data_IF_929805417492
#
_entry.id   IF_929805417492
#
_cell.length_a   1.000
_cell.length_b   1.000
_cell.length_c   1.000
_cell.angle_alpha   90.00
_cell.angle_beta   90.00
_cell.angle_gamma   90.00
#
_symmetry.space_group_name_H-M   'P 1'
#
loop_
_entity.id
_entity.type
_entity.pdbx_description
1 polymer ?
#
# COMPACT_ATOMS: atom_id res chain seq x y z
N UNK A 1 -78.73 25.95 -10.69
CA UNK A 1 -78.57 27.06 -9.69
C UNK A 1 -77.75 26.98 -9.10
N UNK A 2 -76.91 27.53 -9.99
CA UNK A 2 -76.92 29.50 -9.85
C UNK A 2 -75.60 29.48 -8.49
N UNK A 3 -74.49 30.40 -8.75
CA UNK A 3 -73.85 31.44 -9.78
C UNK A 3 -72.32 31.39 -8.48
N UNK A 4 -71.41 31.81 -10.12
CA UNK A 4 -70.36 32.84 -9.76
C UNK A 4 -70.57 34.02 -9.28
N UNK A 5 -69.15 35.03 -9.17
CA UNK A 5 -68.54 35.42 -9.82
C UNK A 5 -66.88 35.83 -8.66
N UNK A 6 -65.88 35.81 -9.52
CA UNK A 6 -64.64 36.89 -9.39
C UNK A 6 -63.98 37.53 -8.52
N UNK A 7 -62.72 37.10 -9.14
CA UNK A 7 -61.24 37.91 -10.03
C UNK A 7 -60.98 38.72 -8.49
N UNK A 8 -59.29 38.44 -8.81
CA UNK A 8 -58.90 39.39 -8.69
C UNK A 8 -57.15 38.92 -9.41
N UNK A 9 -56.87 39.53 -10.40
CA UNK A 9 -55.32 39.40 -11.31
C UNK A 9 -54.53 39.88 -10.67
N UNK A 10 -53.27 39.25 -10.52
CA UNK A 10 -51.76 40.34 -10.44
C UNK A 10 -50.96 39.30 -11.37
N UNK A 11 -50.59 40.21 -12.31
CA UNK A 11 -49.47 40.23 -13.04
C UNK A 11 -48.60 40.73 -12.38
N UNK A 12 -47.06 40.31 -12.67
CA UNK A 12 -46.27 40.72 -12.64
C UNK A 12 -44.63 40.30 -14.24
N UNK A 13 -44.22 41.04 -14.55
CA UNK A 13 -44.17 40.70 -15.68
C UNK A 13 -43.08 40.31 -16.62
N UNK A 14 -42.63 40.24 -17.98
CA UNK A 14 -41.45 38.85 -18.25
C UNK A 14 -40.79 40.28 -19.00
N UNK A 15 -39.48 40.36 -18.34
CA UNK A 15 -38.12 41.27 -18.88
C UNK A 15 -37.57 40.15 -20.29
N UNK A 16 -38.05 40.29 -21.56
CA UNK A 16 -37.49 40.19 -22.07
C UNK A 16 -36.31 41.32 -22.79
N UNK A 17 -35.02 40.52 -22.47
CA UNK A 17 -33.09 41.48 -23.26
C UNK A 17 -33.34 40.72 -24.48
N UNK A 18 -33.67 41.65 -25.55
CA UNK A 18 -33.04 41.58 -26.51
C UNK A 18 -31.70 41.95 -26.82
N UNK A 19 -31.13 41.43 -27.28
CA UNK A 19 -29.48 41.89 -27.82
C UNK A 19 -29.34 42.56 -28.58
N UNK A 20 -29.15 43.68 -28.72
CA UNK A 20 -28.98 44.61 -30.33
C UNK A 20 -27.54 44.67 -30.17
N UNK A 21 -26.86 44.55 -31.34
CA UNK A 21 -25.42 44.56 -32.04
C UNK A 21 -25.39 45.93 -32.27
N UNK A 22 -23.81 46.20 -31.29
CA UNK A 22 -23.18 47.58 -32.51
C UNK A 22 -21.72 47.01 -32.70
N UNK A 23 -21.58 47.90 -33.35
CA UNK A 23 -20.34 47.46 -34.24
C UNK A 23 -19.36 47.95 -34.08
N UNK A 24 -18.11 47.14 -33.78
CA UNK A 24 -16.34 47.58 -33.44
C UNK A 24 -15.83 48.92 -34.26
N UNK A 25 -15.75 49.92 -33.82
CA UNK A 25 -15.02 51.08 -34.77
C UNK A 25 -13.91 50.58 -34.40
N UNK A 26 -13.12 50.63 -35.69
CA UNK A 26 -11.56 50.36 -35.98
C UNK A 26 -10.72 51.31 -35.50
N UNK A 27 -9.70 51.03 -34.19
CA UNK A 27 -8.73 52.06 -33.88
C UNK A 27 -7.45 51.29 -34.06
N UNK A 28 -6.68 51.83 -35.51
CA UNK A 28 -5.36 51.54 -35.62
C UNK A 28 -4.73 52.51 -34.81
N UNK A 29 -3.87 51.76 -33.73
CA UNK A 29 -2.48 52.36 -32.99
C UNK A 29 -1.60 51.27 -33.74
N UNK A 30 -0.35 52.10 -34.21
CA UNK A 30 0.89 50.67 -34.36
C UNK A 30 1.42 50.01 -33.38
N UNK A 31 1.76 49.12 -34.18
CA UNK A 31 3.17 48.08 -33.57
C UNK A 31 3.98 48.97 -33.25
N UNK A 32 4.71 48.62 -32.33
CA UNK A 32 5.66 48.76 -31.89
C UNK A 32 6.59 47.28 -30.90
N UNK A 33 7.37 46.36 -32.12
CA UNK A 33 8.13 45.08 -31.43
C UNK A 33 8.69 45.37 -30.42
N UNK A 34 8.64 44.37 -29.10
CA UNK A 34 9.38 43.95 -27.68
C UNK A 34 11.35 44.32 -27.97
N UNK A 35 12.22 45.02 -27.14
CA UNK A 35 13.41 44.76 -27.67
C UNK A 35 14.04 43.44 -27.20
N UNK A 36 15.10 43.24 -27.83
CA UNK A 36 16.13 42.37 -27.95
C UNK A 36 16.92 42.22 -26.63
N UNK A 37 16.30 40.93 -26.04
CA UNK A 37 16.92 40.71 -24.90
C UNK A 37 19.05 40.17 -25.09
N UNK A 38 19.64 41.08 -24.63
CA UNK A 38 21.19 40.73 -24.42
C UNK A 38 21.25 42.28 -23.22
N UNK A 39 21.72 41.48 -21.95
CA UNK A 39 22.77 41.86 -21.23
C UNK A 39 22.07 43.65 -20.17
N UNK A 40 21.84 42.93 -19.32
CA UNK A 40 21.94 44.05 -18.28
C UNK A 40 21.86 43.10 -17.11
N UNK A 41 22.92 43.05 -16.58
CA UNK A 41 23.92 42.20 -15.01
C UNK A 41 22.99 43.35 -14.03
N UNK A 42 22.97 42.92 -12.44
CA UNK A 42 22.79 43.43 -11.05
C UNK A 42 21.39 44.34 -10.68
N UNK A 43 21.64 43.95 -9.36
CA UNK A 43 20.61 44.07 -8.64
C UNK A 43 19.04 44.28 -8.68
N UNK A 44 18.93 43.26 -7.89
CA UNK A 44 17.24 43.40 -6.92
C UNK A 44 17.41 42.59 -5.45
N UNK A 45 17.66 43.76 -4.77
CA UNK A 45 17.73 43.04 -3.57
C UNK A 45 16.36 42.22 -2.99
N UNK A 46 16.90 40.87 -2.69
CA UNK A 46 15.87 39.80 -1.56
C UNK A 46 15.90 40.22 -0.31
N UNK A 47 14.73 40.38 0.19
CA UNK A 47 14.81 40.10 1.42
C UNK A 47 15.13 38.95 2.40
N UNK A 48 16.21 39.42 3.26
CA UNK A 48 16.33 38.32 3.67
C UNK A 48 15.48 37.74 4.70
N UNK A 49 15.03 36.23 4.46
CA UNK A 49 14.83 35.66 5.52
C UNK A 49 14.95 33.85 5.93
N UNK A 50 16.73 34.33 5.74
CA UNK A 50 17.84 33.54 6.50
C UNK A 50 16.93 32.35 7.45
N UNK A 51 16.88 31.45 7.29
CA UNK A 51 16.92 30.07 8.18
C UNK A 51 18.27 30.50 8.69
N UNK A 52 18.31 30.45 9.76
CA UNK A 52 19.75 29.67 10.46
C UNK A 52 19.44 28.41 11.00
N UNK A 53 20.46 27.07 10.70
CA UNK A 53 19.80 26.10 11.20
C UNK A 53 20.38 25.75 12.24
N UNK A 54 19.72 25.70 13.52
CA UNK A 54 21.00 25.04 14.70
C UNK A 54 21.37 23.23 14.73
N UNK A 55 22.75 23.82 14.91
CA UNK A 55 23.47 22.79 14.67
C UNK A 55 23.48 21.55 15.40
N UNK A 56 22.51 20.68 15.25
CA UNK A 56 22.06 19.49 16.16
C UNK A 56 23.41 18.75 16.29
N UNK A 57 24.08 18.30 17.65
CA UNK A 57 25.40 17.90 17.73
C UNK A 57 24.52 16.13 17.64
N UNK A 58 24.65 15.93 16.70
CA UNK A 58 24.48 14.26 16.86
C UNK A 58 25.45 13.16 16.55
N UNK A 59 26.00 12.89 17.96
CA UNK A 59 26.72 11.48 17.70
C UNK A 59 25.94 10.20 17.92
N UNK A 60 25.34 10.24 16.51
CA UNK A 60 25.11 8.87 16.39
C UNK A 60 26.18 8.04 16.22
N UNK A 61 26.48 6.69 16.91
CA UNK A 61 26.54 5.60 16.58
C UNK A 61 27.02 5.17 15.12
N UNK A 62 28.16 5.22 14.60
CA UNK A 62 28.66 4.28 13.73
C UNK A 62 28.43 2.66 13.95
N UNK A 63 27.72 1.85 13.84
CA UNK A 63 27.68 0.54 13.60
C UNK A 63 27.72 0.00 12.43
N UNK A 64 28.66 -0.52 11.24
CA UNK A 64 28.20 -1.27 10.48
C UNK A 64 27.71 -0.71 9.06
N UNK A 65 28.27 -0.09 7.99
CA UNK A 65 28.12 0.74 6.83
C UNK A 65 29.28 0.52 5.73
N UNK A 66 29.72 -0.69 6.37
CA UNK A 66 30.90 -1.19 5.16
C UNK A 66 30.25 -2.43 4.41
N UNK A 67 30.63 -2.27 3.20
CA UNK A 67 30.34 -3.33 2.37
C UNK A 67 28.99 -3.53 1.51
N UNK A 68 27.94 -2.61 1.22
CA UNK A 68 27.11 -2.56 -0.05
C UNK A 68 27.88 -2.15 -1.27
N UNK A 69 27.97 -2.61 -2.45
CA UNK A 69 28.47 -1.64 -3.60
C UNK A 69 27.85 -0.23 -3.46
N UNK A 70 28.32 0.64 -3.93
CA UNK A 70 27.71 1.83 -3.19
C UNK A 70 26.54 1.93 -4.19
N UNK A 71 25.24 2.82 -3.96
CA UNK A 71 23.87 2.31 -4.66
C UNK A 71 24.08 3.06 -6.26
N UNK A 72 25.27 4.14 -6.01
CA UNK A 72 25.63 4.86 -7.29
C UNK A 72 26.01 3.97 -8.86
N UNK A 73 27.22 2.90 -7.96
CA UNK A 73 27.46 1.48 -9.09
C UNK A 73 26.43 1.22 -10.07
N UNK A 74 25.38 0.58 -9.11
CA UNK A 74 24.07 0.22 -9.53
C UNK A 74 23.21 0.88 -10.78
N UNK A 75 23.68 2.45 -11.01
CA UNK A 75 23.26 3.35 -11.66
C UNK A 75 24.09 3.34 -12.88
N UNK A 76 25.08 2.93 -12.62
CA UNK A 76 26.52 3.15 -13.86
C UNK A 76 27.04 4.71 -13.69
N UNK A 77 26.83 4.96 -12.28
CA UNK A 77 27.72 6.21 -11.84
C UNK A 77 29.00 5.85 -11.81
N UNK A 78 29.88 7.06 -12.46
CA UNK A 78 31.26 6.77 -12.10
C UNK A 78 31.68 6.85 -10.39
N UNK A 79 33.14 6.17 -10.15
CA UNK A 79 33.49 6.17 -8.71
C UNK A 79 33.61 7.25 -8.16
N UNK A 80 33.52 8.54 -9.19
CA UNK A 80 34.02 9.71 -8.74
C UNK A 80 33.27 10.97 -8.23
N UNK A 81 31.89 9.62 -7.97
CA UNK A 81 30.05 10.33 -7.45
C UNK A 81 29.73 9.98 -6.06
N UNK A 82 31.69 9.30 -5.49
CA UNK A 82 31.54 8.96 -4.29
C UNK A 82 30.97 10.29 -3.18
N UNK A 83 30.29 10.51 -1.80
CA UNK A 83 29.85 11.25 -1.11
C UNK A 83 31.56 11.31 -0.64
N UNK A 84 31.86 12.46 -0.17
CA UNK A 84 32.85 13.24 0.84
C UNK A 84 32.57 12.85 1.65
N UNK A 85 33.60 12.58 2.67
CA UNK A 85 33.25 12.15 4.14
C UNK A 85 33.05 13.62 5.15
N UNK A 86 33.02 14.35 4.62
CA UNK A 86 32.84 16.01 5.00
C UNK A 86 31.35 16.42 4.54
N UNK A 87 31.19 15.54 3.61
CA UNK A 87 30.03 16.48 3.01
C UNK A 87 28.35 15.95 3.41
N UNK A 88 27.55 17.17 4.02
CA UNK A 88 26.19 16.57 4.38
C UNK A 88 25.70 15.97 3.18
N UNK A 89 24.49 14.59 3.15
CA UNK A 89 24.31 14.47 2.18
C UNK A 89 22.92 14.87 1.48
N UNK A 90 22.57 16.26 2.21
CA UNK A 90 21.47 17.55 1.19
C UNK A 90 22.94 17.98 0.21
N UNK A 91 24.26 18.37 0.71
CA UNK A 91 24.95 19.05 -0.57
C UNK A 91 25.30 17.94 -1.32
N UNK A 92 25.74 16.74 -0.95
CA UNK A 92 25.86 15.58 -1.61
C UNK A 92 24.90 14.90 -2.73
N UNK A 93 23.27 15.65 -2.78
CA UNK A 93 22.20 15.07 -3.06
C UNK A 93 22.20 16.21 -4.87
N UNK A 94 22.33 17.65 -3.98
CA UNK A 94 22.87 18.83 -4.81
C UNK A 94 23.68 18.88 -5.79
N UNK A 95 25.08 18.09 -5.33
CA UNK A 95 26.22 18.12 -6.69
C UNK A 95 26.09 16.50 -7.48
N UNK A 96 25.10 15.58 -7.04
CA UNK A 96 24.97 14.66 -7.73
C UNK A 96 23.65 14.86 -8.54
N UNK A 97 22.53 16.04 -8.55
CA UNK A 97 21.84 16.71 -9.75
C UNK A 97 22.69 17.67 -10.39
N UNK A 98 23.08 18.69 -9.65
CA UNK A 98 24.43 19.47 -11.39
C UNK A 98 24.81 18.47 -12.01
N UNK A 99 25.50 17.29 -11.59
CA UNK A 99 26.27 16.72 -12.24
C UNK A 99 25.54 15.87 -13.56
N UNK A 100 24.27 15.12 -12.97
CA UNK A 100 23.02 14.26 -13.92
C UNK A 100 22.02 15.43 -13.67
N UNK A 101 21.94 16.21 -14.31
CA UNK A 101 20.45 16.64 -14.24
C UNK A 101 19.24 16.35 -14.43
N UNK A 102 19.34 15.04 -15.28
CA UNK A 102 17.99 14.11 -15.68
C UNK A 102 17.96 13.34 -14.33
N UNK A 103 18.88 13.16 -13.66
CA UNK A 103 18.68 12.61 -13.02
C UNK A 103 17.37 12.50 -11.53
N UNK A 104 16.63 11.51 -11.84
CA UNK A 104 15.04 12.14 -11.05
C UNK A 104 15.41 12.19 -9.82
N UNK A 105 14.83 12.71 -8.64
CA UNK A 105 14.47 12.74 -7.74
C UNK A 105 14.71 11.47 -6.74
N UNK A 106 13.91 10.82 -7.08
CA UNK A 106 13.67 9.31 -6.63
C UNK A 106 14.97 8.38 -6.44
N UNK A 107 15.75 8.62 -7.91
CA UNK A 107 17.30 7.71 -7.81
C UNK A 107 17.93 8.50 -7.16
N UNK A 108 17.79 10.45 -7.15
CA UNK A 108 18.94 11.01 -6.18
C UNK A 108 19.31 10.58 -5.00
N UNK A 109 18.01 10.51 -4.28
CA UNK A 109 18.29 9.91 -2.74
C UNK A 109 17.87 8.51 -2.53
N UNK A 110 17.65 7.35 -3.48
CA UNK A 110 18.64 6.38 -3.24
C UNK A 110 20.11 6.04 -3.45
N UNK A 111 20.56 6.92 -4.10
CA UNK A 111 22.02 7.08 -4.32
C UNK A 111 22.69 7.65 -2.93
N UNK A 112 21.92 9.14 -2.61
CA UNK A 112 22.70 10.16 -1.17
C UNK A 112 22.27 8.97 -0.07
N UNK A 113 21.31 8.02 0.15
CA UNK A 113 21.00 7.12 1.37
C UNK A 113 19.80 8.12 2.06
N UNK A 114 18.88 9.15 1.59
CA UNK A 114 18.00 9.32 2.11
C UNK A 114 16.70 9.26 1.62
N UNK A 115 15.63 9.80 2.49
CA UNK A 115 14.01 9.83 2.00
C UNK A 115 13.67 10.48 0.52
N UNK A 116 13.19 10.59 -0.36
CA UNK A 116 13.03 11.79 -1.18
C UNK A 116 11.97 12.80 -0.90
N UNK A 117 11.29 12.17 0.29
CA UNK A 117 10.61 13.40 0.74
C UNK A 117 11.60 14.81 1.53
N UNK A 118 12.80 14.21 1.98
CA UNK A 118 13.71 15.05 2.67
C UNK A 118 14.41 16.41 1.47
N UNK A 119 14.82 15.63 0.03
CA UNK A 119 14.96 16.49 -0.82
C UNK A 119 14.58 17.65 -1.64
N UNK A 120 13.04 17.26 -1.19
CA UNK A 120 11.30 17.91 -1.75
C UNK A 120 11.70 19.48 -0.96
N UNK A 121 11.96 19.70 -0.55
CA UNK A 121 12.32 21.24 -0.21
C UNK A 121 13.18 21.98 -0.79
N UNK A 122 14.23 21.27 -1.82
CA UNK A 122 15.24 21.84 -2.45
C UNK A 122 15.10 22.10 -3.65
N UNK A 123 14.81 23.56 -4.18
CA UNK A 123 14.91 24.08 -5.65
C UNK A 123 14.95 23.57 -6.77
N UNK A 124 16.42 22.54 -6.64
CA UNK A 124 16.73 22.20 -7.53
C UNK A 124 16.41 20.69 -8.02
N UNK A 125 15.04 20.33 -6.59
CA UNK A 125 14.85 18.86 -7.42
C UNK A 125 13.17 19.07 -7.36
N UNK A 126 12.16 20.37 -7.06
CA UNK A 126 11.58 20.79 -7.44
C UNK A 126 10.76 21.58 -8.95
N UNK A 127 11.91 21.31 -9.86
CA UNK A 127 11.49 21.74 -11.60
C UNK A 127 9.83 21.44 -11.62
N UNK A 128 8.77 22.25 -11.56
CA UNK A 128 7.81 22.34 -11.97
C UNK A 128 7.88 22.41 -13.56
N UNK A 129 6.68 21.62 -14.21
CA UNK A 129 6.89 21.92 -15.97
C UNK A 129 6.70 23.32 -16.28
N UNK A 130 6.90 23.59 -17.63
CA UNK A 130 6.58 24.80 -18.08
C UNK A 130 5.31 25.57 -17.61
N UNK A 131 4.14 24.90 -18.09
CA UNK A 131 2.91 25.00 -17.01
C UNK A 131 3.11 25.60 -15.86
N UNK A 132 3.47 24.26 -15.28
CA UNK A 132 3.56 24.57 -13.44
C UNK A 132 4.29 26.10 -12.80
N UNK A 133 5.09 26.54 -13.73
CA UNK A 133 6.09 27.41 -13.74
C UNK A 133 5.17 29.01 -14.31
N UNK A 134 4.75 28.86 -15.38
CA UNK A 134 3.59 29.66 -15.82
C UNK A 134 2.50 29.58 -14.62
N UNK A 135 1.82 28.89 -14.18
CA UNK A 135 1.19 28.82 -13.29
C UNK A 135 0.97 29.43 -11.65
N UNK A 136 2.75 28.88 -11.71
CA UNK A 136 3.37 30.21 -10.21
C UNK A 136 2.91 31.47 -10.29
N UNK A 137 3.66 32.03 -11.59
CA UNK A 137 3.73 33.38 -12.20
C UNK A 137 2.45 33.99 -11.92
N UNK A 138 1.36 33.38 -12.46
CA UNK A 138 0.07 33.89 -12.78
C UNK A 138 -1.21 33.98 -11.32
N UNK A 139 -0.73 33.04 -11.29
CA UNK A 139 -1.80 32.73 -9.94
C UNK A 139 -0.45 32.28 -8.22
N UNK A 140 -0.04 33.10 -7.95
CA UNK A 140 0.46 32.92 -6.62
C UNK A 140 -0.90 33.00 -5.53
N UNK A 141 -0.10 31.76 -4.71
CA UNK A 141 -0.65 31.83 -2.93
C UNK A 141 -1.40 32.73 -2.86
N UNK A 142 -2.82 33.32 -2.37
CA UNK A 142 -3.16 34.82 -1.23
C UNK A 142 -2.71 34.21 0.35
N UNK A 143 -2.68 35.07 0.94
CA UNK A 143 -2.09 35.22 2.43
C UNK A 143 -3.06 34.60 3.24
N UNK A 144 -4.48 34.28 3.32
CA UNK A 144 -5.60 33.66 3.83
C UNK A 144 -5.68 32.76 3.27
N UNK A 145 -5.23 31.81 2.10
CA UNK A 145 -5.86 30.47 1.28
C UNK A 145 -5.31 29.51 2.01
N UNK A 146 -5.99 28.39 2.47
CA UNK A 146 -5.41 27.56 2.35
C UNK A 146 -4.70 26.40 1.31
N UNK A 147 -3.88 25.27 1.93
CA UNK A 147 -3.61 24.46 0.78
C UNK A 147 -4.19 23.92 -0.44
N UNK A 148 -5.32 23.50 0.21
CA UNK A 148 -6.53 23.14 -0.43
C UNK A 148 -7.21 24.10 -1.60
N UNK A 149 -7.73 25.22 -1.11
CA UNK A 149 -8.25 26.06 -1.54
C UNK A 149 -7.57 26.43 -2.82
N UNK A 150 -6.17 27.05 -2.34
CA UNK A 150 -5.16 26.95 -3.66
C UNK A 150 -5.23 26.18 -4.72
N UNK A 151 -4.85 24.93 -4.19
CA UNK A 151 -5.38 23.77 -5.23
C UNK A 151 -6.54 23.94 -6.11
N UNK A 152 -7.73 23.85 -5.64
CA UNK A 152 -8.73 23.85 -6.30
C UNK A 152 -9.05 25.07 -7.14
N UNK A 153 -8.55 26.29 -6.41
CA UNK A 153 -8.37 27.64 -7.91
C UNK A 153 -7.43 27.20 -8.87
N UNK A 154 -6.37 27.04 -8.39
CA UNK A 154 -5.50 26.28 -9.85
C UNK A 154 -5.98 25.30 -10.88
N UNK A 155 -7.00 24.45 -9.93
CA UNK A 155 -7.31 23.20 -10.51
C UNK A 155 -8.90 23.85 -11.67
N UNK A 156 -9.38 24.88 -11.58
CA UNK A 156 -10.48 25.73 -11.64
C UNK A 156 -10.03 26.53 -13.02
N UNK A 157 -8.67 27.04 -13.27
CA UNK A 157 -7.96 27.89 -14.18
C UNK A 157 -7.24 27.00 -15.12
N UNK A 158 -6.72 26.04 -14.39
CA UNK A 158 -5.96 25.29 -15.55
C UNK A 158 -6.02 23.53 -15.42
N UNK A 159 -7.61 23.72 -15.76
CA UNK A 159 -7.67 22.40 -16.20
C UNK A 159 -6.91 20.74 -16.18
N UNK A 160 -7.34 19.43 -16.58
CA UNK A 160 -6.30 18.43 -16.86
C UNK A 160 -6.48 18.46 -18.31
N UNK A 161 -5.03 18.63 -19.02
CA UNK A 161 -3.64 18.29 -18.64
C UNK A 161 -3.09 19.15 -18.82
N UNK A 162 -2.46 20.36 -18.47
CA UNK A 162 -2.36 21.65 -18.74
C UNK A 162 -1.66 21.59 -17.30
N UNK A 163 -2.05 21.29 -16.07
CA UNK A 163 -1.26 21.30 -15.38
C UNK A 163 -1.28 19.69 -13.80
N UNK A 164 -0.12 19.00 -14.39
CA UNK A 164 -0.26 17.96 -13.77
C UNK A 164 -0.46 18.03 -12.29
N UNK A 165 -0.74 16.92 -12.16
CA UNK A 165 -0.87 16.56 -10.08
C UNK A 165 0.36 16.45 -9.48
N UNK A 166 1.41 16.56 -9.97
CA UNK A 166 3.04 16.87 -9.39
C UNK A 166 3.19 18.46 -9.05
N UNK A 167 2.82 18.69 -10.14
CA UNK A 167 3.06 20.09 -10.71
C UNK A 167 2.21 21.10 -9.23
N UNK A 168 0.94 20.41 -8.93
CA UNK A 168 0.20 20.76 -8.45
C UNK A 168 0.44 20.95 -6.66
N UNK A 169 0.53 19.01 -6.49
CA UNK A 169 1.08 19.24 -5.40
C UNK A 169 3.06 20.00 -5.02
N UNK A 170 3.64 20.15 -6.43
CA UNK A 170 4.79 21.11 -5.53
C UNK A 170 4.72 22.60 -5.19
N UNK A 171 3.53 23.22 -5.86
CA UNK A 171 2.87 24.31 -5.77
C UNK A 171 2.37 24.50 -4.49
N UNK A 172 1.18 23.45 -4.40
CA UNK A 172 0.38 23.97 -3.36
C UNK A 172 1.10 23.56 -1.55
N UNK A 173 2.30 22.36 -1.58
CA UNK A 173 2.95 21.21 -0.50
C UNK A 173 1.41 20.48 -0.22
N UNK A 174 1.01 20.21 -0.85
CA UNK A 174 -0.02 19.20 -0.62
C UNK A 174 0.29 17.71 -1.48
N UNK A 175 0.43 16.39 -0.55
CA UNK A 175 0.94 15.48 -0.39
C UNK A 175 0.00 14.92 -1.87
N UNK A 176 0.53 13.85 -2.76
CA UNK A 176 -0.46 13.37 -3.65
C UNK A 176 -1.74 12.73 -3.50
N UNK A 177 -1.04 11.82 -2.63
CA UNK A 177 -2.31 10.77 -1.26
C UNK A 177 -3.15 11.42 -1.41
N UNK A 178 -2.82 12.82 -0.23
CA UNK A 178 -3.89 14.25 -0.37
C UNK A 178 -4.80 14.61 -1.34
N UNK A 179 -4.11 15.24 -2.55
CA UNK A 179 -4.51 15.36 -3.35
C UNK A 179 -5.57 14.29 -4.23
N UNK A 180 -5.43 13.60 -4.12
CA UNK A 180 -6.61 11.56 -4.73
C UNK A 180 -7.45 11.69 -4.23
N UNK A 181 -7.75 12.45 -2.88
CA UNK A 181 -9.07 12.74 -1.83
C UNK A 181 -9.42 13.90 -1.93
N UNK A 182 -9.28 14.64 -2.79
CA UNK A 182 -10.01 15.81 -3.01
C UNK A 182 -10.64 15.67 -4.30
N UNK A 183 -12.48 16.31 -3.92
CA UNK A 183 -13.36 15.99 -5.08
C UNK A 183 -12.96 16.71 -6.45
N UNK A 184 -11.84 17.52 -6.76
CA UNK A 184 -11.53 17.72 -7.96
C UNK A 184 -10.52 16.86 -8.57
N UNK A 185 -10.11 15.81 -7.97
CA UNK A 185 -9.57 14.77 -8.56
C UNK A 185 -9.82 13.82 -8.68
N UNK A 186 -10.72 13.63 -8.17
CA UNK A 186 -11.82 12.23 -8.34
C UNK A 186 -12.62 11.88 -9.05
N UNK A 187 -11.60 11.52 -10.38
CA UNK A 187 -12.33 11.26 -11.61
C UNK A 187 -13.09 9.60 -11.05
N UNK A 188 -14.57 10.40 -11.21
CA UNK A 188 -15.77 9.14 -10.70
C UNK A 188 -16.21 8.79 -12.42
N UNK A 189 -16.25 7.38 -11.99
CA UNK A 189 -16.79 6.86 -13.25
C UNK A 189 -18.28 6.88 -13.61
N UNK A 190 -18.22 7.06 -14.74
CA UNK A 190 -20.04 7.57 -15.36
C UNK A 190 -20.99 6.68 -14.42
N UNK A 191 -20.71 4.93 -13.44
CA UNK A 191 -21.50 4.69 -12.83
C UNK A 191 -21.45 5.29 -11.50
N UNK A 192 -20.48 5.61 -10.99
CA UNK A 192 -20.29 6.20 -9.45
C UNK A 192 -21.56 7.75 -10.09
N UNK A 193 -21.62 8.51 -10.59
CA UNK A 193 -21.69 9.47 -10.73
C UNK A 193 -23.28 9.24 -10.82
N UNK A 194 -23.64 8.32 -11.48
CA UNK A 194 -25.14 7.73 -11.66
C UNK A 194 -25.25 7.23 -10.24
N UNK A 195 -24.65 6.96 -9.42
CA UNK A 195 -24.88 6.10 -8.26
C UNK A 195 -25.44 7.20 -7.17
N UNK A 196 -24.21 8.55 -7.16
CA UNK A 196 -24.75 9.50 -6.24
C UNK A 196 -26.05 10.12 -6.95
N UNK A 197 -26.14 10.13 -8.01
CA UNK A 197 -27.39 11.01 -8.68
C UNK A 197 -28.65 10.00 -7.60
N UNK A 198 -29.05 9.05 -8.23
CA UNK A 198 -29.79 7.99 -7.73
C UNK A 198 -30.24 7.98 -6.11
N UNK A 199 -28.84 7.94 -5.28
CA UNK A 199 -28.93 7.41 -3.72
C UNK A 199 -28.13 8.20 -2.92
N UNK A 200 -28.94 9.28 -2.64
CA UNK A 200 -27.94 10.47 -1.79
C UNK A 200 -27.76 9.80 -0.17
N UNK A 201 -26.39 10.54 0.33
CA UNK A 201 -26.56 10.32 1.91
C UNK A 201 -27.00 11.05 2.52
N UNK A 202 -28.06 10.10 3.60
CA UNK A 202 -28.70 10.92 4.59
C UNK A 202 -27.59 11.50 5.24
N UNK A 203 -28.25 12.50 6.32
CA UNK A 203 -27.64 13.22 7.59
C UNK A 203 -27.36 12.19 8.52
N UNK A 204 -27.72 11.16 8.80
CA UNK A 204 -27.93 11.15 10.03
C UNK A 204 -27.60 9.31 9.75
N UNK A 205 -26.58 8.84 8.48
CA UNK A 205 -26.66 7.55 8.03
C UNK A 205 -24.79 7.97 7.78
N UNK A 206 -24.39 6.91 8.86
CA UNK A 206 -23.31 6.22 8.91
C UNK A 206 -22.17 6.16 7.42
N UNK A 207 -21.16 6.65 7.14
CA UNK A 207 -20.26 6.34 5.96
C UNK A 207 -20.44 4.76 5.85
N UNK A 208 -20.37 3.63 6.81
CA UNK A 208 -20.16 2.58 6.29
C UNK A 208 -21.52 2.29 5.88
N UNK A 209 -22.64 2.47 6.55
CA UNK A 209 -23.94 2.01 6.28
C UNK A 209 -24.09 2.73 4.56
N UNK A 210 -23.98 3.95 4.69
CA UNK A 210 -23.87 4.42 3.42
C UNK A 210 -23.49 3.46 2.32
N UNK A 211 -22.19 3.10 2.57
CA UNK A 211 -21.35 2.11 1.22
C UNK A 211 -21.90 0.80 1.25
N UNK A 212 -22.47 0.20 2.51
CA UNK A 212 -23.15 -0.89 2.32
C UNK A 212 -24.23 -0.77 1.30
N UNK A 213 -25.11 0.22 1.70
CA UNK A 213 -26.67 0.68 0.67
C UNK A 213 -26.46 1.07 -0.14
N UNK A 214 -25.17 1.62 -1.09
CA UNK A 214 -24.56 1.72 -2.30
C UNK A 214 -24.52 0.38 -2.74
N UNK A 215 -23.27 -0.75 -2.43
CA UNK A 215 -23.01 -1.79 -2.84
C UNK A 215 -23.99 -2.92 -3.12
N UNK A 216 -25.15 -2.59 -2.36
CA UNK A 216 -26.67 -3.40 -2.62
C UNK A 216 -27.45 -3.11 -3.47
N UNK A 217 -27.49 -1.73 -3.86
CA UNK A 217 -28.25 -1.24 -5.08
C UNK A 217 -27.39 -0.84 -6.43
N UNK A 218 -25.53 -1.02 -6.54
CA UNK A 218 -24.92 -0.89 -7.18
C UNK A 218 -23.69 -1.96 -7.06
N UNK A 219 -23.76 -3.26 -7.50
CA UNK A 219 -23.20 -4.30 -7.32
C UNK A 219 -21.79 -4.19 -8.16
N UNK A 220 -22.16 -3.40 -9.03
CA UNK A 220 -20.88 -3.12 -9.80
C UNK A 220 -20.04 -1.92 -9.80
N UNK A 221 -20.16 -1.36 -8.46
CA UNK A 221 -19.34 -0.38 -8.52
C UNK A 221 -17.63 -0.50 -8.15
N UNK A 222 -16.65 0.08 -8.23
CA UNK A 222 -15.32 -0.41 -8.17
C UNK A 222 -15.22 0.33 -6.63
N UNK A 223 -14.25 -0.54 -6.03
CA UNK A 223 -14.05 0.18 -4.39
C UNK A 223 -13.30 1.47 -4.54
N UNK A 224 -12.71 1.62 -5.32
CA UNK A 224 -12.12 3.01 -5.43
C UNK A 224 -13.00 4.48 -5.47
N UNK A 225 -14.33 4.12 -6.63
CA UNK A 225 -15.36 5.13 -6.70
C UNK A 225 -16.35 5.02 -5.49
N UNK A 226 -16.48 3.81 -4.69
CA UNK A 226 -16.96 3.43 -3.37
C UNK A 226 -16.21 4.17 -2.33
N UNK A 227 -15.22 4.44 -2.43
CA UNK A 227 -13.99 5.17 -1.25
C UNK A 227 -15.03 6.38 -1.45
N UNK A 228 -14.51 7.10 -2.70
CA UNK A 228 -14.94 8.26 -2.99
C UNK A 228 -16.48 8.60 -2.77
N UNK A 229 -17.02 7.91 -3.11
CA UNK A 229 -18.43 8.59 -2.63
C UNK A 229 -18.83 8.53 -1.03
N UNK A 230 -18.36 7.39 -0.78
CA UNK A 230 -19.16 7.11 0.68
C UNK A 230 -18.08 7.91 1.92
N UNK A 231 -17.05 8.15 1.44
CA UNK A 231 -15.73 8.72 2.60
C UNK A 231 -14.90 7.98 2.59
N UNK A 232 -15.39 6.56 2.90
CA UNK A 232 -14.67 5.37 3.51
C UNK A 232 -13.02 5.27 3.29
N UNK A 233 -11.75 4.91 3.50
CA UNK A 233 -10.97 4.30 3.19
C UNK A 233 -11.20 2.98 2.58
N UNK A 234 -10.10 3.07 1.39
CA UNK A 234 -9.89 1.62 0.67
C UNK A 234 -9.59 0.56 2.35
N UNK A 235 -9.14 0.47 2.77
CA UNK A 235 -8.84 0.31 4.33
C UNK A 235 -9.94 -0.35 4.78
N UNK A 236 -10.99 0.65 5.52
CA UNK A 236 -11.90 0.24 6.03
C UNK A 236 -12.97 -0.69 5.29
N UNK A 237 -13.48 0.12 3.76
CA UNK A 237 -13.78 -1.12 2.76
C UNK A 237 -13.54 -2.59 2.97
N UNK A 238 -12.86 -2.40 2.38
CA UNK A 238 -11.52 -4.01 2.90
C UNK A 238 -11.80 -4.73 4.11
N UNK A 239 -11.83 -3.89 5.08
CA UNK A 239 -12.19 -4.77 6.71
C UNK A 239 -13.58 -4.51 6.93
N UNK A 240 -14.72 -4.04 6.43
CA UNK A 240 -16.11 -3.97 6.23
C UNK A 240 -16.66 -5.74 5.66
N UNK A 241 -16.79 -6.33 6.71
CA UNK A 241 -16.98 -7.63 6.42
C UNK A 241 -18.75 -7.69 5.29
N UNK A 242 -19.76 -6.56 5.55
CA UNK A 242 -20.85 -6.27 5.09
C UNK A 242 -20.00 -6.01 3.35
N UNK A 243 -19.33 -5.66 3.28
CA UNK A 243 -18.65 -5.58 1.74
C UNK A 243 -17.74 -5.88 1.30
N UNK A 244 -17.18 -7.09 2.16
CA UNK A 244 -16.12 -8.13 1.50
C UNK A 244 -17.75 -9.44 0.80
N UNK A 245 -16.46 -9.79 -0.67
CA UNK A 245 -17.31 -10.67 -1.06
C UNK A 245 -16.77 -12.19 -0.76
N UNK A 246 -17.96 -12.87 -0.31
CA UNK A 246 -17.53 -14.11 0.34
C UNK A 246 -17.75 -15.21 -0.49
N UNK A 247 -16.95 -16.40 -0.11
CA UNK A 247 -17.03 -17.79 -0.90
C UNK A 247 -18.21 -18.41 -0.60
N UNK A 248 -18.88 -19.20 -1.47
CA UNK A 248 -20.00 -19.80 -1.45
C UNK A 248 -20.29 -20.65 -0.10
N UNK A 249 -19.29 -21.15 0.28
CA UNK A 249 -19.07 -22.06 1.53
C UNK A 249 -18.90 -20.98 2.58
N UNK A 250 -18.33 -19.37 2.70
CA UNK A 250 -18.20 -18.34 3.27
C UNK A 250 -20.07 -18.17 3.63
N UNK A 251 -20.66 -17.89 2.92
CA UNK A 251 -21.57 -17.26 2.64
C UNK A 251 -22.63 -18.77 3.42
N UNK A 252 -22.75 -19.49 2.67
CA UNK A 252 -23.83 -20.73 3.45
C UNK A 252 -23.56 -20.96 5.21
N UNK A 253 -22.12 -20.55 5.66
CA UNK A 253 -21.77 -20.66 7.13
C UNK A 253 -22.44 -19.50 7.71
N UNK A 254 -22.34 -18.21 7.05
CA UNK A 254 -22.64 -17.21 7.05
C UNK A 254 -24.36 -17.14 7.75
N UNK A 255 -25.03 -17.55 6.82
CA UNK A 255 -26.76 -17.92 6.87
C UNK A 255 -26.89 -18.83 8.04
N UNK A 256 -26.14 -20.18 7.99
CA UNK A 256 -26.38 -20.85 9.07
C UNK A 256 -26.11 -20.56 10.27
N UNK A 257 -25.35 -20.25 10.54
CA UNK A 257 -24.58 -19.43 12.07
C UNK A 257 -24.83 -17.30 11.63
N UNK A 258 -25.73 -17.05 12.05
CA UNK A 258 -25.64 -15.79 11.73
C UNK A 258 -25.75 -15.00 13.07
N UNK A 259 -24.79 -14.04 13.25
CA UNK A 259 -24.20 -12.79 14.32
C UNK A 259 -25.29 -12.91 15.39
N UNK A 260 -25.59 -12.43 16.54
CA UNK A 260 -26.18 -11.93 17.43
C UNK A 260 -25.50 -10.52 17.53
N UNK A 261 -26.41 -9.77 17.96
CA UNK A 261 -26.55 -8.46 18.43
C UNK A 261 -24.96 -7.78 19.19
N UNK A 262 -25.29 -8.85 20.30
CA UNK A 262 -24.37 -8.72 21.65
C UNK A 262 -23.04 -9.37 21.52
N UNK A 263 -23.03 -10.00 20.25
CA UNK A 263 -21.53 -11.02 20.32
C UNK A 263 -20.83 -9.97 19.80
N UNK A 264 -19.33 -10.00 20.29
CA UNK A 264 -18.27 -9.23 19.83
C UNK A 264 -17.95 -9.96 18.27
N UNK A 265 -16.70 -9.62 17.65
CA UNK A 265 -16.42 -9.71 16.23
C UNK A 265 -15.44 -11.42 16.53
N UNK A 266 -14.80 -11.27 17.75
CA UNK A 266 -13.79 -12.75 17.95
C UNK A 266 -14.72 -13.71 18.39
N UNK A 267 -15.60 -13.13 19.27
CA UNK A 267 -16.64 -14.60 19.55
C UNK A 267 -17.50 -15.22 18.92
N UNK A 268 -17.74 -14.36 17.74
CA UNK A 268 -18.47 -14.78 16.13
C UNK A 268 -17.75 -15.71 15.55
N UNK A 269 -15.99 -15.34 15.38
CA UNK A 269 -15.00 -16.13 14.68
C UNK A 269 -14.76 -17.19 15.26
N UNK A 270 -14.76 -17.45 16.61
CA UNK A 270 -14.75 -18.47 17.44
C UNK A 270 -15.38 -20.05 17.38
N UNK A 271 -16.91 -19.10 17.45
CA UNK A 271 -18.35 -19.98 16.92
C UNK A 271 -18.36 -20.24 15.85
N UNK A 272 -18.35 -19.48 14.40
CA UNK A 272 -18.32 -20.18 13.12
C UNK A 272 -17.26 -21.20 13.16
N UNK A 273 -15.73 -20.79 13.67
CA UNK A 273 -15.03 -21.96 13.25
C UNK A 273 -15.42 -23.42 13.87
N UNK A 274 -15.73 -23.31 14.91
CA UNK A 274 -16.58 -24.46 15.78
C UNK A 274 -17.10 -25.32 15.00
N UNK A 275 -18.16 -24.27 14.47
CA UNK A 275 -19.42 -25.02 13.59
C UNK A 275 -19.34 -25.17 12.32
N UNK A 276 -18.34 -24.63 11.70
CA UNK A 276 -17.46 -24.71 10.16
C UNK A 276 -15.96 -24.88 10.43
N UNK A 277 -15.67 -26.37 10.75
CA UNK A 277 -14.29 -26.84 10.82
C UNK A 277 -13.15 -26.44 9.62
N UNK A 278 -13.90 -27.08 8.32
CA UNK A 278 -13.25 -26.71 7.11
C UNK A 278 -13.06 -24.53 6.50
N UNK A 279 -13.66 -24.04 7.56
CA UNK A 279 -13.58 -23.07 7.09
C UNK A 279 -11.81 -22.65 7.37
N UNK A 280 -11.77 -21.49 5.91
CA UNK A 280 -10.24 -20.68 6.24
C UNK A 280 -10.15 -19.56 7.25
N UNK A 281 -9.04 -19.30 8.23
CA UNK A 281 -8.48 -18.23 8.53
C UNK A 281 -9.56 -16.69 7.96
N UNK A 282 -8.90 -16.82 6.50
CA UNK A 282 -9.49 -15.87 5.74
C UNK A 282 -10.74 -15.70 5.82
N UNK A 283 -11.93 -16.56 5.52
CA UNK A 283 -12.97 -16.88 5.37
C UNK A 283 -13.69 -16.27 6.47
N UNK A 284 -13.12 -16.86 7.89
CA UNK A 284 -13.92 -16.71 9.42
C UNK A 284 -13.62 -14.91 9.48
N UNK A 285 -12.35 -14.28 9.32
CA UNK A 285 -11.87 -12.97 9.49
C UNK A 285 -13.01 -12.36 7.89
N UNK A 286 -13.13 -12.57 6.97
CA UNK A 286 -14.59 -12.33 6.33
C UNK A 286 -15.95 -12.29 6.82
N UNK A 287 -16.14 -13.09 7.71
CA UNK A 287 -17.26 -13.41 8.12
C UNK A 287 -17.50 -12.04 9.36
N UNK A 288 -16.18 -12.49 10.35
CA UNK A 288 -16.68 -11.91 11.48
C UNK A 288 -16.10 -9.89 11.37
N UNK A 289 -15.40 -9.43 10.61
CA UNK A 289 -14.85 -9.05 10.77
C UNK A 289 -13.53 -8.44 11.34
N UNK A 290 -13.01 -9.07 12.33
CA UNK A 290 -11.62 -9.76 12.58
C UNK A 290 -10.64 -9.86 12.17
N UNK A 291 -9.35 -8.93 12.29
CA UNK A 291 -8.26 -8.95 11.54
C UNK A 291 -7.48 -10.03 11.12
N UNK A 292 -7.48 -11.57 10.61
CA UNK A 292 -6.77 -12.45 10.19
C UNK A 292 -5.26 -12.42 11.04
N UNK A 293 -4.93 -11.38 11.71
CA UNK A 293 -3.75 -11.52 12.28
C UNK A 293 -3.71 -11.97 13.76
N UNK A 294 -5.52 -11.24 14.46
CA UNK A 294 -5.74 -11.96 15.76
C UNK A 294 -6.19 -12.85 15.79
N UNK A 295 -6.99 -13.51 14.95
CA UNK A 295 -7.73 -14.63 14.11
C UNK A 295 -6.45 -16.09 15.00
N UNK A 296 -4.95 -16.01 13.84
CA UNK A 296 -3.89 -16.82 14.21
C UNK A 296 -3.76 -16.72 15.54
N UNK A 297 -3.78 -15.76 16.23
CA UNK A 297 -3.39 -15.89 18.18
C UNK A 297 -4.82 -16.81 18.36
N UNK A 298 -5.66 -16.90 18.41
CA UNK A 298 -6.56 -17.54 18.94
C UNK A 298 -6.53 -19.45 18.77
N UNK A 299 -6.54 -19.95 20.00
CA UNK A 299 -6.45 -21.59 20.21
C UNK A 299 -7.49 -22.16 19.24
N UNK A 300 -8.35 -22.26 18.79
CA UNK A 300 -9.30 -22.09 17.80
C UNK A 300 -9.27 -22.51 16.54
N UNK A 301 -8.04 -21.55 16.25
CA UNK A 301 -7.96 -21.35 14.72
C UNK A 301 -6.23 -21.84 14.46
N UNK A 302 -5.68 -22.14 15.70
CA UNK A 302 -3.97 -22.51 15.63
C UNK A 302 -3.77 -23.47 15.06
N UNK A 303 -4.96 -24.96 15.38
CA UNK A 303 -5.16 -26.58 14.81
C UNK A 303 -4.01 -27.05 15.50
N UNK A 304 -4.76 -26.78 16.99
CA UNK A 304 -3.62 -27.67 18.05
C UNK A 304 -3.55 -29.20 17.88
N UNK A 305 -2.51 -29.65 17.64
CA UNK A 305 -2.84 -31.82 18.08
C UNK A 305 -3.49 -31.76 19.57
N UNK A 306 -4.01 -32.97 19.96
CA UNK A 306 -4.15 -33.64 20.69
C UNK A 306 -3.41 -33.59 21.77
N UNK A 307 -2.46 -33.59 21.78
CA UNK A 307 -1.01 -33.29 22.10
C UNK A 307 -1.09 -32.17 22.96
N UNK A 308 -1.07 -31.55 22.04
CA UNK A 308 -0.62 -30.03 22.55
C UNK A 308 -2.44 -29.02 23.42
N UNK A 309 -3.58 -29.41 23.18
CA UNK A 309 -4.27 -29.06 23.65
C UNK A 309 -4.28 -30.10 25.44
N UNK A 310 -3.90 -31.46 25.62
CA UNK A 310 -3.92 -31.99 27.06
C UNK A 310 -2.65 -31.18 27.49
N UNK A 311 -1.05 -30.88 26.87
CA UNK A 311 -0.66 -30.08 27.30
C UNK A 311 -0.93 -28.73 28.25
N UNK A 312 -1.49 -27.83 27.53
CA UNK A 312 -1.92 -26.86 27.88
C UNK A 312 -3.28 -26.96 28.90
N UNK A 313 -3.50 -28.11 29.45
CA UNK A 313 -4.41 -28.48 30.51
C UNK A 313 -3.82 -28.75 31.57
N UNK A 314 -2.75 -29.34 31.78
CA UNK A 314 -1.91 -30.02 32.59
C UNK A 314 -0.85 -28.75 33.20
N UNK A 315 -0.37 -28.07 32.22
CA UNK A 315 0.56 -26.95 33.03
C UNK A 315 -0.20 -25.61 32.98
N UNK A 316 -0.83 -25.26 33.42
CA UNK A 316 -1.87 -24.60 33.85
C UNK A 316 -1.05 -23.44 33.88
N UNK A 317 -1.44 -21.78 33.00
CA UNK A 317 -0.71 -20.39 33.39
C UNK A 317 -0.88 -20.00 35.03
N UNK A 318 0.44 -19.42 35.49
CA UNK A 318 0.40 -18.63 36.70
C UNK A 318 0.21 -17.16 36.78
N UNK A 319 -0.50 -17.00 37.46
CA UNK A 319 -1.14 -15.39 37.22
C UNK A 319 0.26 -14.44 37.23
N UNK A 320 0.30 -13.43 36.53
CA UNK A 320 1.32 -12.81 36.34
C UNK A 320 2.52 -13.14 35.54
N UNK A 321 2.57 -14.27 34.92
CA UNK A 321 3.67 -14.88 34.27
C UNK A 321 3.33 -14.43 32.82
N UNK A 322 4.92 -14.22 32.27
CA UNK A 322 4.77 -13.71 31.63
C UNK A 322 4.74 -14.90 29.91
N UNK A 323 4.86 -14.12 28.72
CA UNK A 323 4.51 -15.31 27.98
C UNK A 323 5.68 -16.35 27.11
N UNK A 324 6.65 -15.66 27.39
CA UNK A 324 7.82 -16.84 27.21
C UNK A 324 8.10 -17.77 28.71
N UNK A 325 8.06 -17.09 29.80
CA UNK A 325 8.34 -18.14 31.16
C UNK A 325 7.11 -19.41 31.08
N UNK A 326 5.76 -18.90 30.41
CA UNK A 326 5.01 -19.89 30.31
C UNK A 326 5.16 -21.05 28.93
N UNK A 327 5.68 -20.42 27.69
CA UNK A 327 5.74 -21.71 26.85
C UNK A 327 7.17 -22.59 27.29
N UNK A 328 8.41 -21.56 27.93
CA UNK A 328 9.60 -22.88 28.44
C UNK A 328 8.98 -23.87 29.43
N UNK A 329 8.21 -23.14 30.41
CA UNK A 329 7.41 -24.22 31.11
C UNK A 329 6.90 -25.65 30.33
N UNK A 330 5.90 -24.89 29.65
CA UNK A 330 5.37 -26.00 28.64
C UNK A 330 6.29 -26.90 28.01
N UNK A 331 7.21 -26.17 27.52
CA UNK A 331 8.15 -26.74 26.58
C UNK A 331 8.98 -27.87 27.22
N UNK A 332 9.02 -27.17 28.31
CA UNK A 332 9.80 -28.55 29.68
C UNK A 332 9.12 -29.93 29.84
N UNK A 333 7.81 -29.61 30.56
CA UNK A 333 6.87 -30.39 30.62
C UNK A 333 6.63 -31.52 29.65
N UNK A 334 6.38 -31.14 28.62
CA UNK A 334 5.69 -31.26 27.01
C UNK A 334 7.15 -31.13 26.02
N UNK A 335 8.58 -31.93 26.50
CA UNK A 335 9.54 -31.68 25.06
C UNK A 335 9.16 -32.20 23.68
N UNK A 336 8.21 -32.90 23.52
CA UNK A 336 7.83 -33.13 22.24
C UNK A 336 7.10 -31.92 21.30
N UNK A 337 6.34 -30.85 21.75
CA UNK A 337 5.63 -30.25 21.35
C UNK A 337 6.84 -28.97 20.57
N UNK A 338 5.95 -29.39 19.26
CA UNK A 338 6.93 -27.91 18.57
C UNK A 338 7.07 -26.55 18.67
N UNK A 339 7.63 -25.27 18.78
CA UNK A 339 7.68 -24.02 19.23
C UNK A 339 6.15 -23.66 18.80
N UNK A 340 5.83 -23.82 17.46
CA UNK A 340 4.28 -23.65 17.06
C UNK A 340 3.26 -24.03 17.81
N UNK A 341 3.69 -25.18 18.49
CA UNK A 341 2.46 -25.81 19.22
C UNK A 341 2.64 -24.94 20.76
N UNK A 342 3.39 -24.62 21.31
CA UNK A 342 4.25 -23.94 22.68
C UNK A 342 3.36 -22.58 22.26
N UNK A 343 3.71 -22.38 20.91
CA UNK A 343 2.93 -20.36 20.62
C UNK A 343 1.59 -20.66 20.93
N UNK A 344 0.78 -21.35 20.87
CA UNK A 344 -0.74 -21.68 20.08
C UNK A 344 -1.03 -22.25 21.71
N UNK A 345 -0.59 -22.71 22.82
CA UNK A 345 -0.83 -22.82 23.90
C UNK A 345 -1.34 -21.34 24.81
N UNK A 346 0.46 -20.67 24.67
CA UNK A 346 0.49 -19.58 25.14
C UNK A 346 -0.32 -18.38 24.45
N UNK A 347 -0.58 -18.49 23.30
CA UNK A 347 -1.61 -17.81 22.70
C UNK A 347 -1.10 -16.34 22.38
N UNK A 348 0.50 -16.47 21.71
CA UNK A 348 1.49 -15.26 21.77
C UNK A 348 1.94 -15.88 20.13
N UNK A 349 3.10 -15.23 19.74
CA UNK A 349 3.83 -15.18 18.15
C UNK A 349 4.94 -16.28 18.61
N UNK A 350 5.16 -17.29 17.66
CA UNK A 350 6.78 -17.95 17.77
C UNK A 350 7.57 -17.37 18.13
N UNK A 351 7.85 -16.08 17.40
CA UNK A 351 8.98 -15.05 17.26
C UNK A 351 9.31 -14.49 18.78
N UNK A 352 7.98 -14.58 19.97
CA UNK A 352 8.02 -13.90 21.64
C UNK A 352 9.42 -14.32 22.07
N UNK A 353 9.93 -15.88 21.71
CA UNK A 353 10.41 -17.19 22.06
C UNK A 353 11.51 -17.88 21.32
N UNK A 354 11.73 -17.55 20.00
CA UNK A 354 12.37 -18.38 19.18
C UNK A 354 13.65 -17.66 19.40
N UNK A 355 14.25 -16.90 20.36
CA UNK A 355 15.74 -16.64 20.26
C UNK A 355 16.27 -17.58 21.34
N UNK A 356 15.14 -18.34 22.20
CA UNK A 356 15.87 -19.72 23.48
C UNK A 356 16.05 -20.62 22.61
N UNK A 357 17.06 -20.89 23.20
CA UNK A 357 17.59 -22.53 22.54
C UNK A 357 16.89 -23.71 22.67
N UNK A 358 15.88 -23.67 23.82
CA UNK A 358 14.85 -24.65 23.72
C UNK A 358 13.57 -24.54 22.51
N UNK A 359 13.37 -23.42 21.79
CA UNK A 359 12.59 -23.94 20.76
C UNK A 359 13.37 -22.92 19.21
N UNK A 360 14.66 -23.66 19.53
CA UNK A 360 15.58 -23.65 17.70
C UNK A 360 15.33 -24.67 17.14
N UNK A 361 14.90 -24.68 16.38
CA UNK A 361 14.55 -25.94 15.05
C UNK A 361 14.99 -26.83 14.75
N UNK A 362 16.75 -25.74 14.37
CA UNK A 362 17.64 -26.34 14.34
C UNK A 362 18.58 -27.53 15.57
N UNK A 363 18.13 -27.41 16.38
CA UNK A 363 18.35 -27.91 17.31
C UNK A 363 17.46 -29.64 17.30
N UNK A 364 16.33 -29.26 17.16
CA UNK A 364 15.17 -30.76 17.30
C UNK A 364 16.12 -31.29 15.91
N UNK A 365 16.19 -30.59 14.40
CA UNK A 365 16.29 -31.12 13.62
C UNK A 365 17.90 -32.38 13.40
N UNK A 366 18.49 -31.73 13.86
CA UNK A 366 19.90 -31.87 14.60
C UNK A 366 19.94 -33.34 15.82
N UNK A 367 18.90 -33.23 16.72
CA UNK A 367 18.69 -34.20 17.21
C UNK A 367 17.96 -35.86 16.95
N UNK A 368 17.03 -35.50 16.14
CA UNK A 368 16.52 -36.44 15.48
C UNK A 368 17.71 -37.01 14.15
N UNK A 369 18.26 -36.52 13.58
CA UNK A 369 19.05 -37.24 12.92
C UNK A 369 20.23 -37.84 14.06
N UNK A 370 20.48 -37.59 14.82
CA UNK A 370 21.59 -37.74 15.67
C UNK A 370 21.12 -39.67 16.59
N UNK A 371 19.62 -39.42 16.61
CA UNK A 371 19.46 -40.70 17.46
C UNK A 371 18.64 -41.41 16.17
N UNK A 372 18.29 -41.59 14.83
CA UNK A 372 18.17 -42.17 13.83
C UNK A 372 19.63 -43.07 13.65
N UNK A 373 20.70 -42.21 13.57
CA UNK A 373 22.16 -42.47 13.05
C UNK A 373 22.56 -42.97 14.49
N UNK A 374 22.05 -43.67 15.45
CA UNK A 374 22.55 -44.25 16.85
C UNK A 374 21.39 -45.50 16.30
N UNK A 375 20.02 -45.61 16.12
CA UNK A 375 19.61 -46.57 15.92
C UNK A 375 19.07 -47.54 14.79
N UNK A 376 19.85 -46.67 13.79
CA UNK A 376 20.55 -48.00 12.56
C UNK A 376 22.08 -47.11 12.02
N UNK A 377 22.74 -48.13 11.99
CA UNK A 377 23.87 -47.50 11.61
C UNK A 377 23.83 -47.95 9.72
N UNK A 378 23.99 -46.58 9.34
CA UNK A 378 23.79 -46.51 8.05
C UNK A 378 25.27 -47.14 7.17
N UNK A 379 25.02 -47.95 6.18
CA UNK A 379 25.29 -48.89 5.83
C UNK A 379 27.07 -48.10 5.26
N UNK A 380 27.77 -48.23 5.14
CA UNK A 380 29.07 -47.59 5.69
C UNK A 380 29.08 -46.86 3.58
N UNK A 381 29.40 -45.52 3.57
CA UNK A 381 29.21 -44.95 2.20
C UNK A 381 30.08 -46.12 1.21
N UNK A 382 31.04 -46.49 1.85
CA UNK A 382 31.50 -47.71 0.79
C UNK A 382 30.07 -48.67 -0.04
N UNK A 383 29.52 -49.63 0.93
CA UNK A 383 28.17 -50.13 0.35
C UNK A 383 27.13 -48.96 -0.29
N UNK A 384 27.15 -47.77 -0.08
CA UNK A 384 26.20 -47.19 -0.95
C UNK A 384 26.90 -46.92 -2.25
N UNK A 385 28.10 -46.88 -2.25
CA UNK A 385 29.28 -45.89 -3.52
C UNK A 385 29.29 -47.42 -4.44
N UNK A 386 29.34 -48.84 -3.84
CA UNK A 386 28.93 -49.48 -4.25
C UNK A 386 27.82 -50.05 -5.06
N UNK A 387 26.76 -49.72 -4.60
CA UNK A 387 25.13 -49.70 -5.27
C UNK A 387 25.13 -48.83 -6.23
N UNK A 388 25.77 -47.54 -5.85
CA UNK A 388 25.42 -46.72 -7.16
C UNK A 388 26.26 -47.17 -8.81
N UNK A 389 27.75 -47.96 -8.26
CA UNK A 389 28.05 -47.79 -9.41
C UNK A 389 27.68 -48.97 -9.93
N UNK A 390 27.00 -49.75 -9.41
CA UNK A 390 26.21 -51.34 -10.14
C UNK A 390 25.24 -50.62 -10.79
N UNK A 391 24.18 -49.88 -10.46
CA UNK A 391 22.96 -49.20 -10.94
C UNK A 391 23.23 -48.65 -12.30
N UNK A 392 25.21 -48.27 -12.19
CA UNK A 392 25.15 -47.03 -13.29
C UNK A 392 25.93 -48.39 -15.05
N UNK A 393 26.23 -49.39 -13.99
CA UNK A 393 26.76 -50.62 -15.10
C UNK A 393 25.68 -50.91 -16.14
N UNK A 394 24.52 -50.86 -15.32
CA UNK A 394 23.11 -51.45 -16.14
C UNK A 394 22.31 -50.40 -17.22
N UNK A 395 22.72 -49.09 -17.44
CA UNK A 395 22.28 -48.34 -18.38
C UNK A 395 22.94 -48.55 -19.33
N UNK A 396 23.08 -49.31 -19.99
CA UNK A 396 24.18 -49.35 -21.78
C UNK A 396 22.91 -50.12 -22.78
N UNK A 397 21.37 -50.29 -22.30
CA UNK A 397 20.74 -50.70 -23.21
C UNK A 397 19.90 -49.80 -23.99
N UNK A 398 20.49 -48.76 -24.12
CA UNK A 398 19.56 -47.68 -24.81
C UNK A 398 20.17 -47.88 -26.06
N UNK A 399 19.09 -48.56 -27.41
CA UNK A 399 19.23 -49.22 -28.44
C UNK A 399 19.68 -47.76 -29.49
N UNK A 400 20.23 -47.78 -30.24
CA UNK A 400 20.76 -46.43 -31.29
C UNK A 400 19.78 -46.03 -32.32
N UNK A 401 18.70 -46.90 -31.86
CA UNK A 401 17.53 -46.84 -33.08
C UNK A 401 16.40 -45.95 -32.56
N UNK A 402 16.61 -45.05 -31.30
CA UNK A 402 15.76 -44.01 -30.73
C UNK A 402 15.93 -42.51 -31.31
N UNK A 403 17.37 -42.58 -31.37
CA UNK A 403 17.99 -40.89 -31.45
C UNK A 403 17.51 -40.77 -32.48
N UNK A 404 17.14 -41.33 -34.60
CA UNK A 404 16.75 -40.52 -35.38
C UNK A 404 15.46 -40.65 -35.60
N UNK A 405 14.64 -39.04 -36.25
CA UNK A 405 13.69 -39.35 -36.43
C UNK A 405 13.61 -39.37 -37.89
N UNK A 406 11.82 -39.65 -38.10
CA UNK A 406 11.61 -40.85 -39.26
C UNK A 406 11.98 -39.49 -40.58
N UNK A 407 12.83 -40.00 -41.22
CA UNK A 407 13.16 -39.20 -42.70
C UNK A 407 11.62 -39.16 -43.88
N UNK A 408 11.35 -38.13 -43.86
CA UNK A 408 9.93 -37.58 -44.79
C UNK A 408 10.84 -37.46 -46.11
N UNK A 409 10.37 -38.68 -47.46
CA UNK A 409 10.74 -37.83 -48.53
C UNK A 409 9.57 -39.20 -49.33
N UNK A 410 8.95 -38.12 -49.93
CA UNK A 410 7.94 -38.29 -50.65
C UNK A 410 8.68 -38.64 -52.16
N UNK A 411 8.47 -40.21 -52.81
CA UNK A 411 8.27 -39.57 -54.35
C UNK A 411 7.47 -41.46 -54.85
N UNK A 412 5.93 -40.80 -55.44
CA UNK A 412 5.60 -42.20 -56.37
C UNK A 412 5.91 -41.01 -57.75
N UNK A 413 6.04 -41.51 -58.68
CA UNK A 413 5.51 -41.53 -60.20
C UNK A 413 3.70 -41.72 -59.42
#
# INVERSE_FOLDING_TARGET
MSDIPLSVSTHLPLARFTWVAEPLESSTHYLTPPPNIANVSQSATRPNSFFEYPETDCQERQKGNDLLPSTAEFYGLPLSTKRNFSENKVSYALRIKMLYPNLSMSNTAKIVGVRACELWHLPVFNELTESGAAAQWLMPREPDESDHEYVSRLRSIFPDPELTVKDLCRLSGVQERRMRTMPEFLTLSSSAQAAIDAIKKSSDESSRDYAVRLTKNFSGLRKRDLSCISGLSLRELRNTPELRELSPTAQAARMACPKTDDENMSAYARRIKLAHPHLTILECSSLSGTDPYNLRRMKVFIGMSDNAVKAGMEVPRVPGECDAYFARRVKASHPKLTSSECAAIVGCSENTFSHYAEFNIMLEAALDVRQTAATNPSESFNSQLNQALLLEVYRDDCSVSDILPPSSKKSKL
#
